data_IF_570098559339
#
_entry.id   IF_570098559339
#
_cell.length_a   1.000
_cell.length_b   1.000
_cell.length_c   1.000
_cell.angle_alpha   90.00
_cell.angle_beta   90.00
_cell.angle_gamma   90.00
#
_symmetry.space_group_name_H-M   'P 1'
#
loop_
_entity.id
_entity.type
_entity.pdbx_description
1 polymer ?
#
# COMPACT_ATOMS: atom_id res chain seq x y z
N UNK A 1 10.85 -1.69 -17.82
CA UNK A 1 9.23 -2.19 -18.20
C UNK A 1 8.68 -3.35 -17.35
N UNK A 2 8.32 -2.99 -16.11
CA UNK A 2 7.40 -3.82 -15.19
C UNK A 2 6.59 -3.53 -14.33
N UNK A 3 5.86 -3.08 -14.99
CA UNK A 3 4.16 -1.99 -14.31
C UNK A 3 3.48 -2.37 -14.79
N UNK A 4 3.21 -2.86 -15.95
CA UNK A 4 1.91 -2.66 -17.11
C UNK A 4 0.81 -3.80 -16.33
N UNK A 5 1.73 -4.96 -15.90
CA UNK A 5 0.76 -5.76 -15.33
C UNK A 5 0.01 -5.69 -14.20
N UNK A 6 0.86 -5.23 -12.95
CA UNK A 6 0.25 -4.85 -11.72
C UNK A 6 -0.44 -3.46 -12.04
N UNK A 7 -0.76 -1.99 -13.13
CA UNK A 7 -1.35 -1.68 -13.85
C UNK A 7 -3.04 -2.23 -14.13
N UNK A 8 -2.76 -3.12 -14.77
CA UNK A 8 -4.36 -4.01 -15.25
C UNK A 8 -4.64 -4.58 -13.99
N UNK A 9 -4.26 -5.62 -13.11
CA UNK A 9 -4.14 -6.64 -12.49
C UNK A 9 -4.97 -5.60 -10.97
N UNK A 10 -4.56 -4.90 -10.52
CA UNK A 10 -4.77 -4.18 -9.46
C UNK A 10 -6.34 -3.64 -9.48
N UNK A 11 -6.79 -3.01 -10.33
CA UNK A 11 -8.33 -2.66 -10.16
C UNK A 11 -8.73 -4.18 -9.80
N UNK A 12 -8.51 -4.67 -10.46
CA UNK A 12 -8.87 -6.38 -10.71
C UNK A 12 -9.53 -7.06 -9.03
N UNK A 13 -8.07 -7.06 -8.44
CA UNK A 13 -7.81 -7.79 -7.13
C UNK A 13 -8.15 -6.55 -6.28
N UNK A 14 -8.76 -5.02 -6.29
CA UNK A 14 -8.72 -4.12 -5.54
C UNK A 14 -10.64 -4.69 -5.16
N UNK A 15 -11.50 -5.19 -6.39
CA UNK A 15 -13.04 -5.40 -6.59
C UNK A 15 -13.14 -6.71 -5.82
N UNK A 16 -12.18 -7.71 -6.19
CA UNK A 16 -12.17 -8.98 -6.12
C UNK A 16 -11.53 -9.05 -4.15
N UNK A 17 -11.27 -8.48 -3.54
CA UNK A 17 -10.28 -8.62 -2.51
C UNK A 17 -10.75 -7.30 -1.56
N UNK A 18 -10.87 -6.35 -1.45
CA UNK A 18 -11.30 -4.92 -0.48
C UNK A 18 -12.86 -4.78 -1.30
N UNK A 19 -13.33 -5.78 -0.57
CA UNK A 19 -14.95 -5.52 -0.47
C UNK A 19 -15.16 -4.02 0.25
N UNK A 20 -16.03 -3.34 0.26
CA UNK A 20 -16.14 -1.94 0.93
C UNK A 20 -17.08 -2.78 2.49
N UNK A 21 -16.42 -2.44 3.38
CA UNK A 21 -16.75 -3.02 4.63
C UNK A 21 -17.92 -1.56 5.36
N UNK A 22 -19.17 -1.60 5.41
CA UNK A 22 -19.86 -0.41 6.07
C UNK A 22 -19.05 -0.82 7.87
N UNK A 23 -19.18 0.58 8.11
CA UNK A 23 -18.83 0.66 9.21
C UNK A 23 -19.90 0.37 10.06
N UNK A 24 -21.48 0.46 9.70
CA UNK A 24 -22.77 -0.23 10.33
C UNK A 24 -22.07 -1.78 10.49
N UNK A 25 -21.97 -2.55 9.49
CA UNK A 25 -21.60 -3.91 9.37
C UNK A 25 -20.49 -4.55 9.89
N UNK A 26 -19.65 -3.67 9.92
CA UNK A 26 -18.28 -4.02 11.15
C UNK A 26 -18.67 -4.07 12.52
N UNK A 27 -19.54 -2.60 12.88
CA UNK A 27 -20.03 -2.85 14.37
C UNK A 27 -20.96 -4.08 14.71
N UNK A 28 -21.82 -4.17 13.90
CA UNK A 28 -22.99 -5.10 13.92
C UNK A 28 -22.33 -6.36 14.60
N UNK A 29 -21.13 -6.14 13.77
CA UNK A 29 -20.15 -8.09 13.64
C UNK A 29 -19.39 -8.04 14.83
N UNK A 30 -19.56 -7.06 15.71
CA UNK A 30 -18.31 -6.69 16.51
C UNK A 30 -16.36 -6.79 16.22
N UNK A 31 -16.71 -6.45 15.06
CA UNK A 31 -15.05 -6.25 14.05
C UNK A 31 -14.58 -5.05 14.05
N UNK A 32 -14.53 -4.80 14.69
CA UNK A 32 -13.82 -2.75 14.96
C UNK A 32 -12.67 -3.05 16.14
N UNK A 33 -11.50 -2.06 15.73
CA UNK A 33 -10.53 -1.57 16.32
C UNK A 33 -10.64 -0.88 17.67
N UNK A 34 -9.85 -1.86 18.47
CA UNK A 34 -10.07 -1.78 20.02
C UNK A 34 -9.56 -0.55 20.67
N UNK A 35 -9.28 0.11 20.14
CA UNK A 35 -8.42 2.01 20.12
C UNK A 35 -9.20 2.78 19.58
N UNK A 36 -9.67 2.38 18.03
CA UNK A 36 -10.26 3.01 17.49
C UNK A 36 -11.61 2.67 16.46
N UNK A 37 -12.88 2.73 17.34
CA UNK A 37 -13.69 1.88 16.70
C UNK A 37 -14.75 2.32 15.12
N UNK A 38 -14.29 3.41 15.11
CA UNK A 38 -14.39 4.03 13.98
C UNK A 38 -13.68 4.06 12.67
N UNK A 39 -12.79 3.25 12.99
CA UNK A 39 -11.68 3.07 11.85
C UNK A 39 -12.44 2.00 10.88
N UNK A 40 -12.39 2.24 9.73
CA UNK A 40 -12.63 1.06 8.84
C UNK A 40 -11.06 0.08 8.41
N UNK A 41 -10.33 0.92 8.29
CA UNK A 41 -9.09 0.23 8.30
C UNK A 41 -8.23 0.50 8.19
N UNK A 42 -6.85 -0.22 8.62
CA UNK A 42 -5.33 0.79 9.40
C UNK A 42 -4.60 0.57 8.45
N UNK A 43 -3.69 1.83 7.43
CA UNK A 43 -2.66 1.62 6.44
C UNK A 43 -1.43 1.90 6.85
N UNK A 44 -0.64 0.82 6.47
CA UNK A 44 1.00 1.48 7.06
C UNK A 44 1.59 1.38 5.88
N UNK A 45 2.97 2.14 6.06
CA UNK A 45 3.99 2.38 4.62
C UNK A 45 4.91 2.06 5.25
N UNK A 46 5.64 1.19 4.96
CA UNK A 46 6.99 0.49 5.09
C UNK A 46 8.15 0.97 3.78
N UNK A 47 8.93 1.25 4.14
CA UNK A 47 10.08 1.42 2.87
C UNK A 47 11.03 0.10 3.28
N UNK A 48 11.32 -0.30 1.86
CA UNK A 48 12.78 -1.21 1.68
C UNK A 48 13.48 -1.55 1.34
N UNK A 49 14.71 -1.27 0.98
CA UNK A 49 15.78 -0.78 0.97
C UNK A 49 15.97 -2.10 -0.54
N UNK A 50 16.52 -1.58 -1.56
CA UNK A 50 16.61 -2.05 -2.76
C UNK A 50 18.45 -1.91 -3.27
N UNK A 51 18.18 -2.65 -4.20
CA UNK A 51 19.38 -2.23 -5.44
C UNK A 51 18.95 -0.77 -6.31
N UNK A 52 19.64 -0.61 -6.92
CA UNK A 52 19.57 0.40 -8.07
C UNK A 52 18.92 -0.27 -8.93
N UNK A 53 17.75 -0.19 -9.44
CA UNK A 53 17.13 -0.69 -10.41
C UNK A 53 17.98 0.27 -11.77
N UNK A 54 18.19 -1.23 -12.92
CA UNK A 54 18.88 -1.02 -13.98
C UNK A 54 18.19 -0.06 -15.00
N UNK A 55 18.81 1.01 -15.51
CA UNK A 55 17.94 1.81 -16.56
C UNK A 55 18.45 2.96 -16.62
N UNK A 56 17.84 4.06 -17.11
CA UNK A 56 18.22 5.32 -17.31
C UNK A 56 18.01 5.88 -15.72
N UNK A 57 18.98 7.59 -15.95
CA UNK A 57 18.84 7.52 -14.39
C UNK A 57 17.18 8.49 -13.77
N UNK A 58 16.77 9.41 -15.02
CA UNK A 58 15.64 9.38 -14.65
C UNK A 58 14.29 8.40 -14.34
N UNK A 59 14.96 7.15 -14.91
CA UNK A 59 13.60 5.97 -13.95
C UNK A 59 14.12 5.50 -13.39
N UNK A 60 15.61 5.47 -12.72
CA UNK A 60 16.00 5.30 -11.31
C UNK A 60 15.33 5.87 -9.82
N UNK A 61 15.51 7.39 -10.54
CA UNK A 61 15.30 8.43 -9.71
C UNK A 61 14.43 8.31 -8.99
N UNK A 62 13.03 8.40 -9.53
CA UNK A 62 11.94 7.72 -8.65
C UNK A 62 11.76 6.51 -8.00
N UNK A 63 12.59 5.57 -7.69
CA UNK A 63 12.94 4.83 -6.71
C UNK A 63 14.06 5.22 -5.42
N UNK A 64 14.43 6.70 -5.56
CA UNK A 64 15.36 7.37 -4.66
C UNK A 64 15.21 8.25 -3.53
N UNK A 65 14.99 7.53 -2.27
CA UNK A 65 14.24 8.37 -1.08
C UNK A 65 15.53 9.08 -0.40
N UNK A 66 15.05 10.41 -0.72
CA UNK A 66 16.05 11.64 -0.56
C UNK A 66 16.50 12.03 1.20
N UNK A 67 15.66 11.01 1.99
CA UNK A 67 16.10 11.25 3.32
C UNK A 67 17.19 10.53 3.87
N UNK A 68 16.95 9.29 3.36
CA UNK A 68 17.88 8.40 3.31
C UNK A 68 18.67 7.52 2.76
N UNK A 69 19.30 8.72 1.38
CA UNK A 69 19.95 8.06 0.51
C UNK A 69 20.16 7.10 -0.03
N UNK A 70 19.09 6.00 0.27
CA UNK A 70 18.77 4.48 -0.58
C UNK A 70 17.94 4.78 -1.40
N UNK A 71 18.38 3.41 -2.21
CA UNK A 71 17.11 3.19 -3.36
C UNK A 71 16.13 2.01 -3.15
N UNK A 72 15.13 2.25 -3.16
CA UNK A 72 14.08 0.94 -2.27
C UNK A 72 12.71 1.22 -3.02
N UNK A 73 11.74 0.41 -2.41
CA UNK A 73 10.42 0.50 -2.43
C UNK A 73 9.56 1.20 -1.30
N UNK A 74 8.19 1.34 -1.78
CA UNK A 74 7.50 1.52 -0.62
C UNK A 74 6.59 0.40 -0.38
N UNK A 75 6.16 -0.05 0.10
CA UNK A 75 5.55 -0.85 0.24
C UNK A 75 3.94 -0.52 1.38
N UNK A 76 2.72 -0.32 1.05
CA UNK A 76 1.69 0.02 1.17
C UNK A 76 0.89 -1.29 1.97
N UNK A 77 0.41 -1.49 2.83
CA UNK A 77 -0.30 -2.32 3.66
C UNK A 77 -1.41 -1.69 4.28
N UNK A 78 -2.14 -2.40 4.03
CA UNK A 78 -3.48 -2.04 4.74
C UNK A 78 -4.22 -3.70 5.20
N UNK A 79 -4.72 -3.04 6.73
CA UNK A 79 -5.31 -4.43 7.46
C UNK A 79 -6.97 -3.80 7.49
N UNK A 80 -7.89 -4.35 7.12
CA UNK A 80 -9.28 -4.72 7.54
C UNK A 80 -9.75 -5.90 8.33
N UNK A 81 -10.42 -5.46 9.21
CA UNK A 81 -11.62 -6.63 9.90
C UNK A 81 -12.21 -7.25 8.47
N UNK A 82 -12.26 -8.90 9.34
CA UNK A 82 -11.95 -8.90 10.77
C UNK A 82 -10.02 -10.00 10.64
N UNK A 83 -9.07 -9.07 10.43
CA UNK A 83 -7.69 -9.64 9.85
C UNK A 83 -7.38 -9.73 8.17
N UNK A 84 -7.78 -9.13 7.24
CA UNK A 84 -7.17 -9.30 5.83
C UNK A 84 -6.38 -8.59 6.21
N UNK A 85 -5.20 -9.03 5.53
CA UNK A 85 -4.04 -7.64 5.40
C UNK A 85 -4.21 -7.97 3.71
N UNK A 86 -3.82 -6.63 2.86
CA UNK A 86 -3.31 -6.33 1.31
C UNK A 86 -1.98 -5.90 1.43
N UNK A 87 -1.78 -5.87 0.50
CA UNK A 87 -0.36 -5.51 0.40
C UNK A 87 0.16 -4.97 -0.80
N UNK A 88 0.34 -3.67 -1.33
CA UNK A 88 0.21 -2.91 -2.93
C UNK A 88 1.54 -3.12 -2.97
N UNK A 89 2.70 -4.20 -3.49
CA UNK A 89 3.90 -4.49 -3.79
C UNK A 89 4.23 -3.47 -4.48
N UNK A 90 5.51 -3.14 -4.86
CA UNK A 90 6.62 -2.41 -5.29
C UNK A 90 6.30 -1.00 -5.90
N UNK A 91 5.07 -0.20 -5.37
CA UNK A 91 5.17 0.99 -6.08
C UNK A 91 5.72 2.36 -6.15
N UNK A 92 6.31 3.18 -6.89
CA UNK A 92 7.46 3.92 -7.07
C UNK A 92 7.34 4.65 -5.77
N UNK A 93 8.47 5.33 -5.25
CA UNK A 93 8.53 6.17 -4.02
C UNK A 93 7.03 7.25 -4.10
N UNK A 94 7.08 7.92 -5.53
CA UNK A 94 6.70 8.99 -5.69
C UNK A 94 5.06 8.59 -6.27
N UNK A 95 4.56 7.10 -6.33
CA UNK A 95 3.08 6.99 -6.58
C UNK A 95 2.42 6.41 -5.49
N UNK A 96 3.60 6.44 -4.43
CA UNK A 96 3.04 5.82 -3.09
C UNK A 96 1.85 6.97 -2.43
N UNK A 97 1.00 6.35 -2.02
CA UNK A 97 0.22 7.41 -1.38
C UNK A 97 0.69 7.99 0.16
N UNK A 98 1.43 8.87 0.26
CA UNK A 98 1.90 9.40 1.31
C UNK A 98 0.98 9.41 2.86
N UNK A 99 1.23 8.42 3.57
CA UNK A 99 0.52 9.00 4.50
C UNK A 99 0.56 10.37 5.08
N UNK A 100 0.13 11.45 4.87
CA UNK A 100 0.00 12.67 5.60
C UNK A 100 -0.13 12.14 7.22
N UNK A 101 0.97 12.57 7.91
CA UNK A 101 0.45 12.64 9.02
C UNK A 101 0.41 13.89 9.75
#
# INVERSE_FOLDING_TARGET
MSHRVLEVVMPVLDRAFIRPASMATQRANGTTFNYYPYALYASDVKFQPSYRPTGRFSEAKHYFYNKHKLYGYKVEAYVAFPGRVFFLPNTPLDRCRTSQF
#
